data_IF_938578504296
#
_entry.id   IF_938578504296
#
_cell.length_a   1.000
_cell.length_b   1.000
_cell.length_c   1.000
_cell.angle_alpha   90.00
_cell.angle_beta   90.00
_cell.angle_gamma   90.00
#
_symmetry.space_group_name_H-M   'P 1'
#
loop_
_entity.id
_entity.type
_entity.pdbx_description
1 polymer ?
#
# COMPACT_ATOMS: atom_id res chain seq x y z
N UNK A 1 -10.71 -14.98 31.20
CA UNK A 1 -10.85 -15.06 29.88
C UNK A 1 -11.66 -13.32 29.60
N UNK A 2 -11.27 -12.44 29.86
CA UNK A 2 -11.38 -11.28 29.44
C UNK A 2 -10.34 -10.07 27.81
N UNK A 3 -9.79 -10.63 27.78
CA UNK A 3 -8.58 -9.90 26.73
C UNK A 3 -9.64 -9.98 24.87
N UNK A 4 -10.29 -11.34 25.02
CA UNK A 4 -10.90 -10.99 23.53
C UNK A 4 -11.86 -10.29 23.40
N UNK A 5 -12.76 -9.74 24.19
CA UNK A 5 -13.45 -9.16 24.26
C UNK A 5 -12.79 -7.47 24.04
N UNK A 6 -11.92 -6.79 24.56
CA UNK A 6 -11.29 -5.33 24.62
C UNK A 6 -10.60 -5.18 23.37
N UNK A 7 -10.18 -6.37 22.67
CA UNK A 7 -9.35 -6.64 21.81
C UNK A 7 -10.55 -6.14 20.60
N UNK A 8 -11.44 -7.05 20.87
CA UNK A 8 -12.79 -6.82 19.33
C UNK A 8 -13.28 -5.13 20.03
N UNK A 9 -13.53 -4.75 20.57
CA UNK A 9 -14.41 -3.71 20.72
C UNK A 9 -12.89 -2.68 20.24
N UNK A 10 -11.77 -2.84 19.97
CA UNK A 10 -10.37 -1.83 20.02
C UNK A 10 -10.56 -1.91 18.11
N UNK A 11 -10.87 -3.18 18.06
CA UNK A 11 -10.92 -3.12 16.49
C UNK A 11 -12.07 -2.57 15.78
N UNK A 12 -13.05 -2.87 15.92
CA UNK A 12 -14.44 -1.83 16.10
C UNK A 12 -14.75 -0.59 16.11
N UNK A 13 -14.42 0.20 17.48
CA UNK A 13 -13.77 1.46 17.62
C UNK A 13 -12.57 1.85 16.40
N UNK A 14 -11.99 1.04 16.11
CA UNK A 14 -11.05 1.84 14.99
C UNK A 14 -11.46 1.27 13.46
N UNK A 15 -12.42 0.70 13.26
CA UNK A 15 -12.62 0.55 11.94
C UNK A 15 -13.97 1.98 12.34
N UNK A 16 -14.99 2.15 12.94
CA UNK A 16 -15.52 3.34 12.76
C UNK A 16 -14.79 4.64 12.69
N UNK A 17 -13.62 4.80 13.34
CA UNK A 17 -12.59 5.92 13.30
C UNK A 17 -12.31 6.01 11.87
N UNK A 18 -12.12 5.06 10.95
CA UNK A 18 -11.26 4.95 9.39
C UNK A 18 -12.68 5.30 8.97
N UNK A 19 -13.93 4.53 8.62
CA UNK A 19 -15.23 5.08 8.38
C UNK A 19 -15.49 6.63 8.25
N UNK A 20 -15.51 6.99 10.19
CA UNK A 20 -15.40 8.38 9.85
C UNK A 20 -14.48 9.86 9.12
N UNK A 21 -13.20 8.67 9.20
CA UNK A 21 -12.27 9.66 8.28
C UNK A 21 -12.30 9.82 6.87
N UNK A 22 -13.08 8.99 6.09
CA UNK A 22 -13.36 9.07 5.02
C UNK A 22 -13.16 10.38 4.26
N UNK A 23 -13.75 11.05 4.86
CA UNK A 23 -13.85 13.07 4.30
C UNK A 23 -12.23 13.83 4.74
N UNK A 24 -11.41 12.73 5.66
CA UNK A 24 -10.47 13.67 5.91
C UNK A 24 -9.31 13.56 5.17
N UNK A 25 -8.22 14.47 5.03
CA UNK A 25 -7.16 14.57 4.22
C UNK A 25 -6.25 13.31 4.30
N UNK A 26 -6.16 12.55 3.51
CA UNK A 26 -5.40 11.26 3.62
C UNK A 26 -4.13 11.32 4.22
N UNK A 27 -3.63 12.48 4.30
CA UNK A 27 -2.10 12.66 4.57
C UNK A 27 -2.29 13.15 6.35
N UNK A 28 -3.59 12.64 6.85
CA UNK A 28 -3.64 12.59 8.67
C UNK A 28 -4.03 10.93 8.76
N UNK A 29 -4.58 10.56 7.84
CA UNK A 29 -5.24 9.20 8.33
C UNK A 29 -3.46 8.05 8.28
N UNK A 30 -3.79 7.74 9.38
CA UNK A 30 -2.59 6.94 9.78
C UNK A 30 -2.92 5.59 9.78
N UNK A 31 -2.18 4.48 9.03
CA UNK A 31 -2.40 2.70 8.64
C UNK A 31 -1.57 1.98 9.48
N UNK A 32 -1.81 0.98 9.93
CA UNK A 32 -0.88 0.20 10.82
C UNK A 32 -0.40 -1.00 9.67
N UNK A 33 0.99 -1.30 9.84
CA UNK A 33 1.68 -2.51 8.86
C UNK A 33 0.86 -3.20 8.47
N UNK A 34 -0.30 -3.91 8.97
CA UNK A 34 -0.93 -4.98 8.73
C UNK A 34 -1.69 -4.03 7.52
N UNK A 35 -3.00 -3.82 7.69
CA UNK A 35 -3.56 -3.06 6.77
C UNK A 35 -2.52 -2.17 5.25
N UNK A 36 -2.11 -1.98 5.58
CA UNK A 36 -0.65 -1.55 4.69
C UNK A 36 0.04 -2.50 3.80
N UNK A 37 -0.18 -3.46 4.43
CA UNK A 37 0.06 -4.86 3.58
C UNK A 37 -0.71 -5.65 2.60
N UNK A 38 -2.33 -4.99 3.78
CA UNK A 38 -3.68 -5.48 2.50
C UNK A 38 -3.90 -4.22 1.98
N UNK A 39 -3.98 -3.49 1.96
CA UNK A 39 -3.57 -2.18 1.12
C UNK A 39 -2.81 -2.44 -0.28
N UNK A 40 -1.66 -2.92 -0.12
CA UNK A 40 -0.50 -2.74 -0.90
C UNK A 40 -0.84 -4.25 -1.84
N UNK A 41 -1.36 -5.17 -0.96
CA UNK A 41 -1.72 -6.70 -1.30
C UNK A 41 -0.13 -7.66 -1.48
N UNK A 42 0.62 -7.16 0.16
CA UNK A 42 1.58 -7.65 -0.18
C UNK A 42 1.46 -8.38 1.31
N UNK A 43 2.70 -9.63 1.73
CA UNK A 43 2.71 -9.93 2.78
C UNK A 43 2.91 -9.09 3.41
N UNK A 44 2.50 -8.90 5.28
CA UNK A 44 3.26 -8.25 6.02
C UNK A 44 4.87 -8.05 6.41
N UNK A 45 5.40 -9.35 6.11
CA UNK A 45 6.92 -9.91 6.50
C UNK A 45 7.74 -8.81 5.33
N UNK A 46 6.92 -8.96 3.95
CA UNK A 46 7.74 -8.45 2.59
C UNK A 46 8.08 -6.80 3.48
N UNK A 47 6.54 -6.49 3.72
CA UNK A 47 6.53 -4.86 4.43
C UNK A 47 7.60 -4.42 5.22
N UNK A 48 7.83 -5.97 6.57
CA UNK A 48 8.25 -5.32 7.95
C UNK A 48 10.05 -5.43 6.70
N UNK A 49 10.27 -6.33 6.04
CA UNK A 49 11.74 -6.25 5.38
C UNK A 49 11.88 -5.05 4.51
N UNK A 50 10.89 -4.26 4.05
CA UNK A 50 10.88 -3.32 3.38
C UNK A 50 11.50 -1.83 3.67
N UNK A 51 10.57 -2.16 5.24
CA UNK A 51 11.53 -0.66 6.00
C UNK A 51 13.09 -0.85 6.21
N UNK A 52 13.50 -2.21 6.86
CA UNK A 52 14.80 -2.79 6.87
C UNK A 52 15.65 -2.30 5.82
N UNK A 53 15.45 -2.84 5.05
CA UNK A 53 16.24 -2.63 3.44
C UNK A 53 16.18 -1.53 2.89
N UNK A 54 15.28 -0.67 3.40
CA UNK A 54 14.78 0.70 2.66
C UNK A 54 14.29 0.58 0.87
N UNK A 55 13.80 -0.84 0.97
CA UNK A 55 13.89 -1.28 -0.89
C UNK A 55 12.46 -2.08 -0.57
N UNK A 56 11.40 -2.09 -1.96
CA UNK A 56 10.35 -2.99 -1.75
C UNK A 56 10.09 -3.25 -3.77
N UNK A 57 10.57 -4.84 -3.88
CA UNK A 57 9.89 -4.89 -5.58
C UNK A 57 10.63 -3.86 -6.07
N UNK A 58 12.49 -3.95 -6.00
CA UNK A 58 13.20 -2.98 -6.99
C UNK A 58 12.81 -2.04 -6.49
N UNK A 59 11.68 -1.11 -5.58
CA UNK A 59 11.88 0.44 -5.84
C UNK A 59 12.05 0.78 -3.89
N UNK A 60 12.54 1.99 -3.75
CA UNK A 60 12.57 2.78 -2.83
C UNK A 60 11.14 2.63 -1.47
N UNK A 61 11.80 1.60 -0.83
CA UNK A 61 10.22 1.17 0.18
C UNK A 61 9.14 2.33 0.49
N UNK A 62 7.81 1.93 0.86
CA UNK A 62 7.02 3.14 1.44
C UNK A 62 7.43 3.99 2.44
N UNK A 63 6.83 5.15 2.52
CA UNK A 63 7.24 6.18 3.58
C UNK A 63 6.64 5.29 4.79
N UNK A 64 7.29 5.83 5.76
CA UNK A 64 6.22 5.52 7.12
C UNK A 64 7.18 6.32 8.48
N UNK A 65 5.94 6.43 9.31
CA UNK A 65 6.26 7.25 10.16
C UNK A 65 6.00 6.26 11.79
N UNK A 66 7.26 7.22 12.48
CA UNK A 66 7.82 6.02 13.29
C UNK A 66 7.22 6.71 14.73
N UNK A 67 6.17 6.30 15.27
CA UNK A 67 5.76 6.71 16.65
C UNK A 67 6.36 5.96 17.90
N UNK A 68 7.31 6.53 17.90
CA UNK A 68 7.88 6.04 19.36
C UNK A 68 8.06 3.69 19.29
N UNK A 69 7.53 3.51 19.63
CA UNK A 69 7.57 1.89 19.70
C UNK A 69 6.92 1.33 18.32
N UNK A 70 6.22 2.40 17.75
CA UNK A 70 5.35 2.07 17.19
C UNK A 70 5.30 2.72 15.54
N UNK A 71 5.17 1.40 14.26
CA UNK A 71 5.12 2.60 13.08
C UNK A 71 3.73 1.77 12.21
N UNK A 72 3.55 3.78 11.58
CA UNK A 72 2.59 3.50 11.34
C UNK A 72 2.68 4.15 9.33
N UNK A 73 1.45 3.99 8.58
CA UNK A 73 1.95 4.20 7.11
C UNK A 73 0.66 5.37 7.21
N UNK A 74 1.22 6.90 6.34
CA UNK A 74 0.14 7.80 6.09
C UNK A 74 -0.48 7.18 4.57
N UNK A 75 -1.84 7.26 4.43
CA UNK A 75 -2.98 6.63 3.29
C UNK A 75 -2.22 7.54 2.19
N UNK A 76 -1.84 8.69 2.04
CA UNK A 76 -1.27 9.37 1.04
C UNK A 76 -0.02 9.00 0.63
N UNK A 77 1.10 8.20 1.60
CA UNK A 77 1.91 8.28 0.88
C UNK A 77 1.48 6.39 0.87
N UNK A 78 1.52 5.58 1.03
CA UNK A 78 0.76 4.85 0.62
C UNK A 78 0.27 4.71 -1.31
N UNK A 79 -0.87 5.00 -0.99
CA UNK A 79 -1.06 5.50 -2.39
C UNK A 79 -0.53 5.84 -3.74
N UNK A 80 0.55 6.67 -3.04
CA UNK A 80 1.07 7.70 -4.23
C UNK A 80 2.08 6.71 -4.39
N UNK A 81 3.02 5.82 -3.61
CA UNK A 81 3.53 4.68 -3.88
C UNK A 81 3.05 3.43 -4.40
N UNK A 82 1.78 3.29 -4.79
CA UNK A 82 1.27 2.07 -5.52
C UNK A 82 0.93 3.19 -6.50
N UNK A 83 0.77 3.90 -6.75
CA UNK A 83 0.33 4.68 -8.22
C UNK A 83 2.18 5.16 -8.92
N UNK A 84 2.99 5.04 -8.22
CA UNK A 84 4.31 4.96 -8.82
C UNK A 84 4.53 3.02 -9.06
N UNK A 85 3.90 2.37 -8.24
CA UNK A 85 3.89 0.95 -8.66
C UNK A 85 3.54 0.64 -10.14
N UNK A 86 2.22 0.80 -10.09
CA UNK A 86 1.62 1.03 -11.62
C UNK A 86 2.37 1.52 -12.64
N UNK A 87 2.67 2.55 -12.76
CA UNK A 87 3.44 3.71 -13.87
C UNK A 87 4.50 2.35 -14.08
N UNK A 88 5.48 1.97 -13.19
CA UNK A 88 6.90 1.27 -14.06
C UNK A 88 6.03 0.27 -14.62
N UNK A 89 5.16 -0.62 -13.47
CA UNK A 89 4.24 -2.12 -14.50
C UNK A 89 3.64 -1.62 -15.55
N UNK A 90 2.90 -0.88 -15.99
CA UNK A 90 2.42 -0.01 -17.38
C UNK A 90 3.43 0.37 -18.53
N UNK A 91 4.38 0.83 -17.80
CA UNK A 91 5.66 1.44 -18.49
C UNK A 91 6.54 0.21 -19.47
N UNK A 92 6.82 -1.05 -18.60
CA UNK A 92 7.42 -1.72 -19.40
C UNK A 92 7.62 -1.49 -21.27
N UNK A 93 9.12 -1.51 -21.45
CA UNK A 93 9.82 -0.94 -22.74
C UNK A 93 9.94 -2.46 -23.10
N UNK A 94 9.22 -3.23 -23.86
CA UNK A 94 9.32 -4.52 -24.03
C UNK A 94 7.69 -5.46 -24.95
N UNK A 95 6.76 -4.60 -24.47
CA UNK A 95 5.59 -5.49 -25.20
C UNK A 95 5.70 -4.43 -26.65
N UNK A 96 6.14 -4.95 -27.62
CA UNK A 96 5.78 -4.23 -28.69
C UNK A 96 4.30 -4.59 -29.01
N UNK A 97 3.66 -3.52 -29.32
CA UNK A 97 2.27 -4.20 -30.22
C UNK A 97 2.87 -4.59 -31.56
N UNK A 98 1.93 -5.97 -31.53
CA UNK A 98 2.25 -6.60 -32.49
C UNK A 98 0.61 -6.41 -33.46
N UNK A 99 1.30 -4.97 -34.08
CA UNK A 99 -0.13 -4.39 -35.36
C UNK A 99 -0.54 -5.81 -36.10
N UNK A 100 -1.41 -6.07 -36.08
CA UNK A 100 -2.31 -6.93 -36.51
C UNK A 100 -2.53 -6.13 -38.17
N UNK A 101 -1.60 -6.77 -39.02
CA UNK A 101 -2.55 -6.12 -40.41
C UNK A 101 -2.70 -5.50 -41.31
N UNK A 102 -1.50 -4.87 -42.37
CA UNK A 102 -1.88 -4.92 -43.84
C UNK A 102 -0.88 -5.52 -45.23
N UNK A 103 -1.46 -6.74 -45.07
CA UNK A 103 -0.86 -7.27 -46.69
C UNK A 103 -1.44 -6.76 -47.49
N UNK A 104 -0.71 -5.94 -47.93
CA UNK A 104 -0.62 -5.15 -49.45
C UNK A 104 0.22 -6.15 -50.33
N UNK A 105 -0.18 -7.10 -51.06
CA UNK A 105 0.22 -7.43 -52.38
C UNK A 105 -0.49 -6.42 -53.32
N UNK A 106 0.76 -5.95 -54.28
CA UNK A 106 0.48 -5.56 -55.78
C UNK A 106 2.00 -5.74 -56.33
#
# INVERSE_FOLDING_TARGET
>A
MKATNESKARKERREAIINAAYDLDPSLVLIRPCEAADILSVSPSLLANARSSGRMLGRPAPKHVQLDTTVRYRLSDLTAWLESALEDATSAPGAKPVAQGASTHA
#
